data_IF_806447857122
#
_entry.id   IF_806447857122
#
_cell.length_a   1.000
_cell.length_b   1.000
_cell.length_c   1.000
_cell.angle_alpha   90.00
_cell.angle_beta   90.00
_cell.angle_gamma   90.00
#
_symmetry.space_group_name_H-M   'P 1'
#
loop_
_entity.id
_entity.type
_entity.pdbx_description
1 polymer ?
#
# COMPACT_ATOMS: atom_id res chain seq x y z
N UNK A 1 16.63 17.43 -2.04
CA UNK A 1 15.27 18.29 -1.06
C UNK A 1 14.57 17.06 -1.20
N UNK A 2 14.06 16.95 -0.35
CA UNK A 2 12.77 15.77 -0.42
C UNK A 2 11.23 16.70 -1.20
N UNK A 3 11.09 16.45 -1.78
CA UNK A 3 9.82 16.85 -2.54
C UNK A 3 8.30 15.92 -2.40
N UNK A 4 8.49 14.91 -1.88
CA UNK A 4 7.19 14.12 -2.15
C UNK A 4 7.19 13.47 -0.95
N UNK A 5 6.16 12.69 -0.63
CA UNK A 5 5.62 11.78 0.24
C UNK A 5 4.70 10.80 0.27
N UNK A 6 5.00 9.41 0.02
CA UNK A 6 3.92 8.58 -0.37
C UNK A 6 3.56 7.64 0.63
N UNK A 7 2.05 7.79 0.92
CA UNK A 7 1.33 6.59 1.55
C UNK A 7 0.77 5.48 1.95
N UNK A 8 1.00 4.66 2.07
CA UNK A 8 0.19 3.29 2.21
C UNK A 8 -1.34 3.82 2.60
N UNK A 9 -2.18 2.88 2.35
CA UNK A 9 -3.36 2.93 2.91
C UNK A 9 -4.19 2.56 4.34
N UNK A 10 -4.17 1.47 4.03
CA UNK A 10 -4.83 0.50 4.87
C UNK A 10 -3.67 0.29 6.40
N UNK A 11 -4.26 0.62 7.89
CA UNK A 11 -3.15 0.73 8.30
C UNK A 11 -2.01 2.20 8.59
N UNK A 12 -2.09 2.78 7.95
CA UNK A 12 -1.39 4.39 7.44
C UNK A 12 -2.29 5.03 7.41
N UNK A 13 -3.30 5.00 6.61
CA UNK A 13 -4.23 6.41 6.89
C UNK A 13 -5.62 6.37 7.38
N UNK A 14 -5.60 4.74 7.36
CA UNK A 14 -7.23 4.47 7.89
C UNK A 14 -6.69 3.12 8.48
N UNK A 15 -7.34 2.49 9.09
CA UNK A 15 -7.67 1.35 10.31
C UNK A 15 -7.58 0.02 9.21
N UNK A 16 -6.74 -0.78 9.80
CA UNK A 16 -6.83 -2.08 9.00
C UNK A 16 -7.72 -3.15 9.31
N UNK A 17 -9.00 -2.70 8.42
CA UNK A 17 -10.21 -4.12 8.70
C UNK A 17 -10.12 -5.40 7.92
N UNK A 18 -9.16 -5.40 6.80
CA UNK A 18 -9.67 -6.42 6.23
C UNK A 18 -8.97 -7.81 6.78
N UNK A 19 -10.02 -9.06 7.08
CA UNK A 19 -10.04 -10.24 7.37
C UNK A 19 -8.66 -11.22 6.20
N UNK A 20 -7.71 -11.24 6.19
CA UNK A 20 -7.00 -11.51 5.17
C UNK A 20 -7.10 -13.38 5.40
N UNK A 21 -7.82 -13.95 6.74
CA UNK A 21 -7.68 -15.51 5.97
C UNK A 21 -9.08 -15.58 5.70
N UNK A 22 -10.19 -15.08 6.01
CA UNK A 22 -11.55 -14.91 4.98
C UNK A 22 -10.83 -14.70 3.43
N UNK A 23 -10.50 -13.67 3.11
CA UNK A 23 -10.40 -13.59 1.86
C UNK A 23 -9.58 -14.38 1.35
N UNK A 24 -8.54 -14.94 1.98
CA UNK A 24 -7.78 -16.24 1.22
C UNK A 24 -9.12 -17.30 0.88
N UNK A 25 -9.20 -17.68 2.13
CA UNK A 25 -10.29 -18.77 2.22
C UNK A 25 -11.55 -18.89 0.70
N UNK A 26 -11.50 -17.44 0.65
CA UNK A 26 -13.08 -17.18 -0.21
C UNK A 26 -12.25 -17.18 -1.66
N UNK A 27 -10.76 -16.86 -1.68
CA UNK A 27 -10.25 -17.15 -3.21
C UNK A 27 -9.22 -18.54 -3.57
N UNK A 28 -9.90 -19.07 -2.29
CA UNK A 28 -9.37 -20.67 -2.47
C UNK A 28 -10.54 -21.19 -3.51
N UNK A 29 -11.79 -20.73 -2.56
CA UNK A 29 -12.97 -21.28 -3.03
C UNK A 29 -13.31 -21.03 -4.50
N UNK A 30 -12.85 -19.82 -4.85
CA UNK A 30 -12.49 -19.32 -6.61
C UNK A 30 -12.12 -20.71 -7.41
N UNK A 31 -10.86 -20.89 -6.39
CA UNK A 31 -9.65 -21.47 -7.24
C UNK A 31 -10.01 -22.93 -7.68
N UNK A 32 -10.96 -23.65 -6.91
CA UNK A 32 -11.87 -24.88 -6.48
C UNK A 32 -12.58 -25.12 -7.54
N UNK A 33 -12.73 -24.42 -8.27
CA UNK A 33 -13.91 -24.03 -9.40
C UNK A 33 -13.01 -24.55 -10.57
N UNK A 34 -11.69 -24.45 -10.62
CA UNK A 34 -10.74 -24.51 -11.84
C UNK A 34 -9.60 -26.12 -11.35
N UNK A 35 -9.60 -25.64 -10.57
CA UNK A 35 -7.95 -27.12 -10.05
C UNK A 35 -8.36 -27.44 -8.90
N UNK A 36 -8.01 -28.46 -8.91
CA UNK A 36 -7.78 -29.23 -7.36
C UNK A 36 -6.98 -28.61 -6.42
N UNK A 37 -7.28 -28.08 -5.03
CA UNK A 37 -6.62 -27.74 -3.82
C UNK A 37 -5.71 -28.11 -4.03
N UNK A 38 -5.25 -29.41 -3.53
CA UNK A 38 -4.02 -29.98 -3.20
C UNK A 38 -2.64 -29.42 -3.78
N UNK A 39 -3.25 -29.30 -5.36
CA UNK A 39 -2.02 -28.79 -6.12
C UNK A 39 -1.36 -27.62 -5.91
N UNK A 40 -1.88 -26.53 -5.55
CA UNK A 40 -1.87 -25.34 -5.18
C UNK A 40 -1.52 -25.34 -3.62
N UNK A 41 -1.50 -26.06 -2.61
CA UNK A 41 -1.48 -25.86 -1.42
C UNK A 41 0.19 -25.31 -0.87
N UNK A 42 1.18 -25.54 -1.92
CA UNK A 42 2.26 -24.80 -1.56
C UNK A 42 2.52 -22.96 -1.94
N UNK A 43 1.17 -22.72 -2.34
CA UNK A 43 0.79 -21.02 -2.70
C UNK A 43 0.22 -20.45 -1.53
N UNK A 44 0.04 -21.72 -0.31
CA UNK A 44 -0.14 -20.78 1.11
C UNK A 44 0.41 -19.86 1.67
N UNK A 45 2.02 -19.30 1.86
CA UNK A 45 2.28 -18.72 2.07
C UNK A 45 2.64 -17.37 1.09
N UNK A 46 2.05 -17.28 0.48
CA UNK A 46 2.00 -16.05 -0.96
C UNK A 46 1.16 -15.10 -0.34
N UNK A 47 1.08 -13.89 -0.37
CA UNK A 47 0.12 -13.13 -0.42
C UNK A 47 -1.23 -12.63 -1.28
N UNK A 48 -2.19 -12.61 -1.43
CA UNK A 48 -3.16 -12.75 -1.48
C UNK A 48 -3.09 -12.62 -3.44
N UNK A 49 -2.71 -11.37 -3.36
CA UNK A 49 -2.61 -11.16 -5.18
C UNK A 49 -1.62 -11.62 -6.11
N UNK A 50 -0.84 -12.85 -5.23
CA UNK A 50 0.67 -13.20 -5.72
C UNK A 50 -0.24 -14.70 -5.88
N UNK A 51 -0.67 -15.07 -4.99
CA UNK A 51 -1.42 -16.32 -4.89
C UNK A 51 -2.27 -16.86 -6.04
N UNK A 52 -3.38 -15.18 -6.12
CA UNK A 52 -3.86 -15.31 -7.44
C UNK A 52 -3.39 -15.32 -9.13
N UNK A 53 -2.05 -14.55 -8.67
CA UNK A 53 -1.18 -14.57 -10.54
C UNK A 53 -0.78 -16.18 -10.75
N UNK A 54 -0.18 -16.67 -9.13
CA UNK A 54 0.60 -18.02 -9.77
C UNK A 54 -0.37 -19.33 -9.89
N UNK A 55 -1.70 -19.19 -9.25
CA UNK A 55 -3.01 -19.90 -9.55
C UNK A 55 -3.10 -19.64 -11.71
N UNK A 56 -3.69 -18.58 -11.88
CA UNK A 56 -3.81 -18.20 -13.05
C UNK A 56 -2.26 -18.26 -13.87
N UNK A 57 -1.44 -18.90 -13.45
CA UNK A 57 -0.15 -18.94 -14.93
C UNK A 57 -0.02 -20.71 -14.22
N UNK A 58 -0.77 -21.28 -13.64
CA UNK A 58 -0.79 -22.46 -13.38
C UNK A 58 -1.94 -23.17 -14.33
N UNK A 59 -2.87 -22.25 -14.30
CA UNK A 59 -4.15 -23.18 -14.65
C UNK A 59 -4.30 -23.05 -16.48
N UNK A 60 -2.84 -21.95 -16.92
CA UNK A 60 -2.70 -21.55 -18.23
C UNK A 60 -4.05 -20.86 -19.26
N UNK A 61 -5.07 -21.94 -20.06
CA UNK A 61 -5.72 -20.72 -20.96
C UNK A 61 -7.24 -20.66 -19.65
N UNK A 62 -7.05 -21.09 -19.03
CA UNK A 62 -8.36 -21.25 -18.10
C UNK A 62 -7.79 -19.54 -17.09
N UNK A 63 -6.94 -19.24 -16.84
CA UNK A 63 -6.15 -18.50 -15.53
C UNK A 63 -6.98 -17.58 -16.32
N UNK A 64 -6.58 -16.91 -17.09
CA UNK A 64 -7.77 -15.51 -17.38
C UNK A 64 -9.26 -15.67 -16.87
N UNK A 65 -10.07 -16.99 -16.75
CA UNK A 65 -11.27 -16.57 -16.47
C UNK A 65 -11.17 -16.74 -14.70
N UNK A 66 -10.05 -17.50 -13.99
CA UNK A 66 -10.18 -17.46 -12.76
C UNK A 66 -9.75 -16.07 -12.46
N UNK A 67 -8.69 -15.67 -12.66
CA UNK A 67 -7.62 -14.08 -12.12
C UNK A 67 -9.09 -13.14 -12.54
N UNK A 68 -10.47 -13.47 -13.43
CA UNK A 68 -11.10 -12.36 -13.02
C UNK A 68 -12.10 -12.55 -12.02
N UNK A 69 -12.27 -13.98 -11.80
CA UNK A 69 -13.53 -13.70 -10.66
C UNK A 69 -12.48 -13.76 -9.52
N UNK A 70 -11.60 -14.24 -9.32
CA UNK A 70 -11.02 -14.22 -8.42
C UNK A 70 -10.58 -12.59 -7.81
N UNK A 71 -10.32 -11.77 -8.78
CA UNK A 71 -10.49 -10.40 -8.66
C UNK A 71 -11.92 -9.32 -8.05
N UNK A 72 -12.82 -10.17 -8.91
CA UNK A 72 -13.90 -9.58 -8.53
C UNK A 72 -14.50 -9.95 -7.14
N UNK A 73 -14.05 -11.15 -6.56
CA UNK A 73 -14.22 -11.65 -5.16
C UNK A 73 -13.61 -10.64 -4.32
N UNK A 74 -12.26 -10.92 -5.02
CA UNK A 74 -11.44 -9.76 -3.79
C UNK A 74 -12.02 -8.32 -3.49
N UNK A 75 -12.24 -7.93 -4.53
CA UNK A 75 -12.86 -6.64 -4.25
C UNK A 75 -14.16 -6.26 -3.68
N UNK A 76 -15.17 -7.67 -4.37
CA UNK A 76 -16.36 -7.11 -3.02
C UNK A 76 -15.88 -7.80 -2.14
N UNK A 77 -15.17 -8.36 -1.18
CA UNK A 77 -14.53 -8.20 -0.23
C UNK A 77 -14.47 -7.42 0.43
N UNK A 78 -13.20 -6.16 0.11
CA UNK A 78 -12.49 -5.57 0.71
C UNK A 78 -13.60 -4.12 0.57
N UNK A 79 -14.90 -4.36 -0.25
CA UNK A 79 -15.75 -3.04 -0.29
C UNK A 79 -16.56 -3.33 0.49
N UNK A 80 -16.86 -4.24 0.98
CA UNK A 80 -17.70 -4.98 2.20
C UNK A 80 -16.85 -4.81 3.66
N UNK A 81 -15.91 -4.65 3.81
CA UNK A 81 -15.11 -4.72 4.77
C UNK A 81 -14.81 -3.05 5.21
N UNK A 82 -14.66 -2.71 4.13
CA UNK A 82 -14.97 -0.89 4.20
C UNK A 82 -15.95 -0.62 4.04
N UNK A 83 -17.00 -1.01 5.27
CA UNK A 83 -18.50 -0.43 5.74
C UNK A 83 -18.20 -0.12 6.81
N UNK A 84 -18.34 1.29 6.73
CA UNK A 84 -18.25 1.81 8.47
C UNK A 84 -17.15 2.48 8.48
N UNK A 85 -16.17 2.17 7.72
CA UNK A 85 -14.49 2.39 7.73
C UNK A 85 -14.37 4.22 7.43
N UNK A 86 -13.61 4.90 7.97
CA UNK A 86 -12.90 6.49 7.81
C UNK A 86 -11.85 6.48 8.10
N UNK A 87 -11.03 7.68 7.40
CA UNK A 87 -9.59 7.96 7.85
C UNK A 87 -9.46 8.02 9.29
N UNK A 88 -8.28 7.89 9.62
CA UNK A 88 -8.09 8.02 11.36
C UNK A 88 -8.27 9.54 11.29
N UNK A 89 -8.65 10.15 12.84
CA UNK A 89 -8.91 11.75 12.90
C UNK A 89 -8.22 12.55 12.53
N UNK A 90 -6.94 12.55 12.62
CA UNK A 90 -5.75 13.13 12.50
C UNK A 90 -5.14 13.13 10.88
N UNK A 91 -5.90 12.27 10.13
CA UNK A 91 -5.27 12.33 8.79
C UNK A 91 -5.30 13.35 7.81
N UNK A 92 -6.19 13.84 7.79
CA UNK A 92 -6.57 15.14 6.70
C UNK A 92 -5.61 16.82 7.66
N UNK A 93 -5.33 16.51 8.69
CA UNK A 93 -4.57 17.67 9.55
C UNK A 93 -3.42 17.22 8.80
N UNK A 94 -3.00 16.44 9.07
CA UNK A 94 -1.65 15.76 8.55
C UNK A 94 -1.05 15.73 7.34
N UNK A 95 -2.09 15.64 6.44
CA UNK A 95 -1.77 15.75 4.96
C UNK A 95 -1.82 17.11 4.56
N UNK A 96 -2.71 17.84 5.40
CA UNK A 96 -2.92 19.22 5.08
C UNK A 96 -1.30 20.02 5.21
N UNK A 97 -0.88 19.81 6.55
CA UNK A 97 0.07 20.16 6.95
C UNK A 97 1.47 19.79 5.91
N UNK A 98 1.31 18.73 5.67
CA UNK A 98 2.40 18.24 4.75
C UNK A 98 2.33 18.85 3.27
N UNK A 99 1.26 19.56 2.99
CA UNK A 99 0.81 20.21 1.76
C UNK A 99 1.16 21.89 1.98
N UNK A 100 1.01 22.15 2.97
CA UNK A 100 1.15 23.29 3.36
C UNK A 100 2.93 24.00 3.43
N UNK A 101 3.65 22.95 3.96
CA UNK A 101 4.98 22.51 3.60
C UNK A 101 5.45 22.43 1.85
N UNK A 102 4.69 22.14 0.78
CA UNK A 102 4.66 22.80 0.00
C UNK A 102 5.38 20.92 -0.80
N UNK A 103 4.75 19.49 -0.42
CA UNK A 103 4.79 18.37 -0.54
C UNK A 103 3.92 17.77 -1.78
N UNK A 104 4.04 17.24 -2.38
CA UNK A 104 3.47 16.33 -3.12
C UNK A 104 2.92 15.30 -2.71
N UNK A 105 2.19 14.64 -2.08
CA UNK A 105 1.20 13.66 -1.81
C UNK A 105 0.88 12.45 -2.71
N UNK A 106 1.09 11.12 -1.79
CA UNK A 106 0.64 10.38 -3.09
C UNK A 106 0.19 9.03 -2.42
N UNK A 107 -0.74 8.41 -3.08
CA UNK A 107 -1.30 6.82 -2.10
C UNK A 107 -0.53 5.95 -3.26
N UNK A 108 -0.12 4.71 -2.10
CA UNK A 108 0.31 3.61 -2.92
C UNK A 108 0.07 2.50 -1.82
N UNK A 109 -1.35 1.36 -2.83
CA UNK A 109 -2.04 0.81 -1.99
C UNK A 109 -1.96 -0.90 -2.91
N UNK A 110 -2.12 -2.23 -1.93
CA UNK A 110 -2.71 -3.32 -2.26
C UNK A 110 -4.11 -3.58 -2.77
N UNK A 111 -4.82 -2.46 -1.88
CA UNK A 111 -6.32 -2.15 -2.40
C UNK A 111 -6.84 -1.84 -3.61
N UNK A 112 -7.94 -1.85 -3.75
CA UNK A 112 -8.85 -1.30 -5.00
C UNK A 112 -9.63 -0.10 -4.99
N UNK A 113 -9.34 0.56 -6.24
CA UNK A 113 -9.97 2.46 -6.02
C UNK A 113 -11.85 2.04 -5.67
N UNK A 114 -12.41 1.02 -5.22
CA UNK A 114 -13.80 1.33 -5.03
C UNK A 114 -13.54 1.58 -3.43
N UNK A 115 -12.50 1.14 -2.77
CA UNK A 115 -12.22 1.51 -1.43
C UNK A 115 -12.21 2.62 -1.41
N UNK A 116 -10.70 2.77 -1.99
CA UNK A 116 -10.06 4.56 -1.74
C UNK A 116 -11.49 5.54 -2.01
N UNK A 117 -12.17 5.26 -2.94
CA UNK A 117 -13.24 6.44 -3.20
C UNK A 117 -14.68 6.76 -1.92
N UNK A 118 -14.76 5.36 -1.22
CA UNK A 118 -15.20 5.23 -0.62
C UNK A 118 -14.68 5.58 1.07
N UNK A 119 -13.70 4.95 1.23
CA UNK A 119 -13.36 5.39 2.80
C UNK A 119 -12.68 7.45 2.45
N UNK A 120 -12.03 7.60 1.44
CA UNK A 120 -11.67 8.85 1.00
C UNK A 120 -11.80 9.57 -0.07
N UNK A 121 -13.48 10.07 -0.14
CA UNK A 121 -14.07 10.67 -1.09
C UNK A 121 -13.14 12.19 -1.77
N UNK A 122 -13.03 12.75 -0.30
CA UNK A 122 -12.02 14.04 -0.59
C UNK A 122 -10.80 14.20 -1.30
N UNK A 123 -10.21 13.01 -1.52
CA UNK A 123 -8.34 12.65 -1.69
C UNK A 123 -7.91 13.44 -2.72
N UNK A 124 -8.79 14.09 -3.70
CA UNK A 124 -8.54 15.00 -4.52
C UNK A 124 -8.28 16.75 -4.12
N UNK A 125 -8.30 16.70 -2.98
CA UNK A 125 -7.86 17.83 -2.23
C UNK A 125 -6.46 17.40 -1.60
N UNK A 126 -5.88 16.46 -1.30
CA UNK A 126 -5.16 16.26 -0.39
C UNK A 126 -4.04 15.57 -1.80
N UNK A 127 -4.04 14.22 -2.73
CA UNK A 127 -3.25 13.38 -2.65
C UNK A 127 -3.08 14.11 -4.62
N UNK A 128 -1.54 14.05 -4.72
CA UNK A 128 -1.28 13.97 -6.42
C UNK A 128 -1.18 12.84 -7.39
N UNK A 129 -0.77 12.07 -6.66
CA UNK A 129 -0.92 10.33 -7.26
C UNK A 129 -1.38 9.77 -6.58
N UNK A 130 -1.77 8.39 -7.51
CA UNK A 130 -2.38 7.36 -6.51
C UNK A 130 -2.08 6.24 -7.60
N UNK A 131 -1.27 5.02 -6.92
CA UNK A 131 -1.44 3.78 -7.45
C UNK A 131 -1.67 2.65 -6.65
N UNK A 132 -3.29 2.00 -6.97
CA UNK A 132 -3.33 0.72 -6.50
C UNK A 132 -2.90 -0.71 -7.28
N UNK A 133 -3.42 -1.87 -7.23
CA UNK A 133 -3.34 -2.89 -7.63
C UNK A 133 -4.10 -2.65 -9.27
N UNK A 134 -4.70 -2.36 -9.56
CA UNK A 134 -5.60 -1.73 -10.86
C UNK A 134 -4.92 -1.49 -12.03
N UNK A 135 -3.49 -0.50 -11.27
CA UNK A 135 -2.72 0.47 -12.20
C UNK A 135 -1.20 -0.38 -12.61
N UNK A 136 -1.36 -1.35 -12.06
CA UNK A 136 0.26 -1.91 -11.87
C UNK A 136 0.15 -3.53 -11.80
N UNK A 137 -0.14 -4.31 -12.09
CA UNK A 137 0.31 -5.97 -11.94
C UNK A 137 1.24 -6.25 -10.51
N UNK A 138 2.08 -5.36 -10.58
CA UNK A 138 3.63 -5.40 -9.65
C UNK A 138 3.49 -4.49 -8.53
N UNK A 139 2.83 -5.14 -7.17
CA UNK A 139 2.68 -3.94 -6.00
C UNK A 139 3.59 -4.40 -5.30
N UNK A 140 3.83 -4.21 -4.18
CA UNK A 140 4.43 -4.13 -2.90
C UNK A 140 4.23 -5.10 -2.19
N UNK A 141 5.80 -5.82 -2.32
CA UNK A 141 6.99 -5.31 -2.15
C UNK A 141 8.10 -4.61 -3.52
N UNK A 142 7.42 -5.02 -4.70
CA UNK A 142 8.09 -4.89 -5.95
C UNK A 142 8.55 -3.18 -6.01
N UNK A 143 9.19 -2.77 -6.45
CA UNK A 143 9.86 -1.11 -6.48
C UNK A 143 9.18 -0.28 -7.49
N UNK A 144 8.41 -1.49 -8.69
CA UNK A 144 8.19 -0.40 -9.71
C UNK A 144 6.69 -0.22 -9.37
N UNK A 145 5.78 -0.82 -8.37
CA UNK A 145 4.87 -0.32 -7.42
C UNK A 145 4.69 1.54 -7.37
N UNK A 146 6.33 2.19 -6.12
CA UNK A 146 6.96 2.84 -6.21
C UNK A 146 7.44 3.93 -7.21
N UNK A 147 8.03 3.65 -7.89
CA UNK A 147 7.72 4.29 -9.68
C UNK A 147 6.91 4.38 -9.79
N UNK A 148 5.80 3.72 -10.27
CA UNK A 148 4.85 4.16 -10.70
C UNK A 148 4.10 5.66 -10.05
N UNK A 149 3.91 5.12 -8.73
CA UNK A 149 3.27 6.54 -8.27
C UNK A 149 3.84 7.88 -8.18
N UNK A 150 5.58 7.60 -8.29
CA UNK A 150 6.50 8.84 -8.40
C UNK A 150 6.37 9.39 -9.75
N UNK A 151 6.28 8.30 -10.74
CA UNK A 151 5.61 9.46 -12.26
C UNK A 151 4.52 9.83 -12.05
N UNK A 152 3.19 9.68 -11.50
CA UNK A 152 2.54 10.14 -11.71
C UNK A 152 2.86 11.56 -10.77
N UNK A 153 3.06 11.74 -10.21
CA UNK A 153 3.83 12.63 -8.87
C UNK A 153 5.09 14.12 -9.77
N UNK A 154 6.02 13.20 -10.79
CA UNK A 154 6.99 13.62 -11.50
C UNK A 154 7.71 14.16 -10.05
N UNK A 155 7.95 12.95 -9.34
CA UNK A 155 9.04 13.00 -8.29
C UNK A 155 10.53 12.19 -8.37
N UNK A 156 11.28 12.04 -8.31
CA UNK A 156 12.66 11.33 -8.55
C UNK A 156 12.60 10.41 -7.18
N UNK A 157 13.09 9.39 -7.32
CA UNK A 157 13.28 8.13 -5.73
C UNK A 157 14.12 9.04 -4.90
N UNK A 158 15.26 9.45 -4.86
CA UNK A 158 15.90 10.34 -3.86
C UNK A 158 15.15 11.34 -3.33
N UNK A 159 14.22 11.94 -3.97
CA UNK A 159 13.41 13.22 -3.10
C UNK A 159 11.90 12.54 -2.67
N UNK A 160 11.74 11.25 -2.19
CA UNK A 160 10.43 11.06 -2.08
C UNK A 160 11.06 10.06 -0.48
N UNK A 161 10.19 10.07 0.33
CA UNK A 161 9.73 9.55 1.46
C UNK A 161 8.19 8.40 1.36
N UNK A 162 8.71 7.14 1.59
CA UNK A 162 7.77 6.06 1.70
C UNK A 162 7.63 5.84 3.02
N UNK A 163 5.82 5.82 3.72
CA UNK A 163 5.42 5.60 4.84
C UNK A 163 4.15 4.58 4.49
N UNK A 164 4.40 3.34 5.42
CA UNK A 164 3.80 2.59 5.50
C UNK A 164 3.82 1.22 6.77
N UNK A 165 3.00 1.45 6.91
CA UNK A 165 2.65 0.01 8.39
C UNK A 165 2.63 -1.26 8.68
N UNK A 166 3.28 -1.91 7.04
CA UNK A 166 3.88 -3.59 6.95
C UNK A 166 5.63 -3.35 6.47
N UNK A 167 6.19 -4.36 6.74
CA UNK A 167 7.41 -4.32 5.85
C UNK A 167 7.50 -4.15 4.79
N UNK A 168 6.70 -5.39 3.95
CA UNK A 168 6.75 -4.41 1.92
C UNK A 168 6.63 -3.60 1.87
N UNK A 169 6.12 -2.66 2.52
CA UNK A 169 6.08 -0.55 2.25
C UNK A 169 7.76 -0.61 2.55
N UNK A 170 8.56 -1.05 3.62
CA UNK A 170 9.83 -0.55 3.35
C UNK A 170 10.54 -1.20 2.50
N UNK A 171 10.72 -2.02 2.35
CA UNK A 171 11.31 -3.37 1.00
C UNK A 171 11.18 -2.52 0.18
N UNK A 172 9.57 -2.27 -0.75
CA UNK A 172 9.39 -1.49 -1.75
C UNK A 172 10.04 -0.42 -2.29
N UNK A 173 10.36 -0.02 -0.80
CA UNK A 173 10.73 1.69 -0.67
C UNK A 173 12.38 1.66 -0.73
N UNK A 174 13.23 1.02 0.33
CA UNK A 174 14.10 0.67 -0.19
C UNK A 174 15.10 0.22 -1.62
N UNK A 175 13.85 -0.82 -1.91
CA UNK A 175 14.69 -1.54 -3.39
C UNK A 175 14.18 -0.06 -4.91
N UNK A 176 13.46 0.66 -4.18
CA UNK A 176 13.06 1.89 -5.09
C UNK A 176 13.70 3.36 -5.12
N UNK A 177 14.88 3.20 -3.43
CA UNK A 177 15.85 4.09 -3.10
C UNK A 177 14.91 5.59 -2.83
N UNK A 178 14.43 5.08 -2.02
CA UNK A 178 13.31 6.25 -1.50
C UNK A 178 13.90 6.38 0.21
N UNK A 179 13.07 6.97 1.28
CA UNK A 179 13.57 7.29 2.30
C UNK A 179 12.20 6.38 2.95
N UNK A 180 12.65 5.66 3.75
CA UNK A 180 11.16 4.57 4.53
C UNK A 180 10.89 4.93 5.67
N UNK A 181 9.99 5.04 6.09
CA UNK A 181 9.49 5.12 7.60
C UNK A 181 8.02 3.99 7.48
N UNK A 182 8.34 3.10 9.04
CA UNK A 182 7.57 2.47 9.14
C UNK A 182 6.49 2.93 10.31
N UNK A 183 5.26 2.82 9.77
CA UNK A 183 4.26 3.48 10.97
C UNK A 183 3.62 2.51 12.01
N UNK A 184 3.40 2.43 12.98
CA UNK A 184 3.02 1.42 14.22
C UNK A 184 1.85 1.77 14.22
N UNK A 185 0.66 2.33 13.58
CA UNK A 185 -0.87 2.30 13.49
C UNK A 185 -1.62 1.22 12.89
N UNK A 186 -0.87 0.41 12.14
CA UNK A 186 -1.16 -1.26 11.72
C UNK A 186 -1.32 -2.04 12.69
N UNK A 187 -0.84 -3.86 12.17
CA UNK A 187 -0.55 -4.50 13.12
C UNK A 187 1.33 -4.99 13.26
N UNK A 188 2.00 -4.24 12.85
CA UNK A 188 3.27 -4.13 12.65
C UNK A 188 3.78 -4.10 13.30
N UNK A 189 4.86 -4.77 14.51
CA UNK A 189 5.15 -4.24 15.70
C UNK A 189 7.10 -3.56 14.86
N UNK A 190 7.20 -2.90 15.80
CA UNK A 190 8.58 -1.99 15.79
C UNK A 190 9.70 -2.72 15.13
N UNK A 191 9.94 -4.19 15.90
CA UNK A 191 10.93 -4.95 15.87
C UNK A 191 10.96 -5.17 13.91
N UNK A 192 10.20 -5.39 13.26
CA UNK A 192 10.06 -5.83 12.40
C UNK A 192 10.04 -4.91 11.20
N UNK A 193 9.82 -3.37 11.54
CA UNK A 193 10.87 -2.76 10.74
C UNK A 193 12.07 -2.14 10.91
N UNK A 194 12.43 -2.46 12.02
CA UNK A 194 13.85 -2.24 12.70
C UNK A 194 14.75 -3.89 11.81
N UNK A 195 14.10 -5.03 11.51
CA UNK A 195 14.48 -5.85 10.60
C UNK A 195 14.71 -5.85 9.13
N UNK A 196 13.80 -5.00 8.61
CA UNK A 196 13.81 -4.41 7.40
C UNK A 196 14.98 -3.59 6.81
N UNK A 197 15.28 -2.66 7.99
CA UNK A 197 16.34 -1.38 8.05
C UNK A 197 15.54 -0.24 7.40
N UNK A 198 14.07 -0.16 8.21
CA UNK A 198 13.66 1.20 8.03
C UNK A 198 14.22 2.75 8.41
N UNK A 199 14.10 3.64 7.95
CA UNK A 199 14.99 4.83 8.09
C UNK A 199 14.53 5.33 9.23
N UNK A 200 13.40 5.28 8.94
CA UNK A 200 12.34 5.87 10.49
C UNK A 200 11.18 4.59 10.84
N UNK A 201 10.93 4.97 12.02
CA UNK A 201 9.76 4.42 12.92
C UNK A 201 9.03 5.71 13.65
N UNK A 202 7.68 5.45 13.30
CA UNK A 202 6.86 6.59 14.03
C UNK A 202 5.48 5.82 14.57
N UNK A 203 5.27 6.22 15.51
CA UNK A 203 3.78 5.48 15.82
C UNK A 203 2.63 5.80 15.14
N UNK A 204 2.45 7.12 14.25
CA UNK A 204 1.44 7.27 13.30
C UNK A 204 2.19 8.27 12.33
N UNK A 205 1.32 9.01 11.13
CA UNK A 205 1.73 9.34 10.10
C UNK A 205 1.91 10.84 10.70
N UNK A 206 0.85 11.26 12.32
CA UNK A 206 1.69 12.53 12.76
C UNK A 206 2.92 12.90 13.09
N UNK A 207 3.91 11.56 13.15
CA UNK A 207 4.96 11.87 13.10
C UNK A 207 5.95 12.23 11.97
N UNK A 208 5.22 12.39 10.82
CA UNK A 208 5.98 12.73 9.36
C UNK A 208 6.24 14.04 9.29
N UNK A 209 5.24 14.71 9.86
CA UNK A 209 5.82 16.27 9.97
C UNK A 209 7.27 16.68 10.65
N UNK A 210 7.78 16.20 11.76
CA UNK A 210 8.94 16.53 12.40
C UNK A 210 9.74 16.05 11.64
N UNK A 211 9.69 15.01 10.73
CA UNK A 211 10.41 14.18 9.66
C UNK A 211 10.74 15.04 8.82
N UNK A 212 9.98 15.49 7.90
CA UNK A 212 10.00 16.49 6.97
C UNK A 212 10.77 17.87 7.36
N UNK A 213 10.23 19.06 8.34
CA UNK A 213 10.66 19.77 8.75
C UNK A 213 12.47 19.76 9.14
N UNK A 214 12.56 18.78 9.80
CA UNK A 214 14.79 18.04 9.86
C UNK A 214 14.64 17.91 8.61
N UNK A 215 14.23 17.69 7.63
CA UNK A 215 15.10 16.75 6.37
C UNK A 215 15.53 18.55 5.49
N UNK A 216 13.89 19.45 5.79
CA UNK A 216 13.94 20.74 5.01
C UNK A 216 15.04 21.38 5.65
N UNK A 217 15.31 21.41 6.45
CA UNK A 217 16.54 21.87 7.46
C UNK A 217 17.81 21.91 7.24
N UNK A 218 18.19 20.53 7.09
CA UNK A 218 18.68 19.74 7.38
C UNK A 218 19.80 20.14 5.75
N UNK A 219 19.27 20.63 4.63
CA UNK A 219 19.60 21.15 3.25
C UNK A 219 19.44 22.37 3.53
N UNK A 220 19.35 23.26 4.43
CA UNK A 220 18.91 24.93 4.33
C UNK A 220 20.70 24.98 4.68
N UNK A 221 21.43 24.50 5.13
CA UNK A 221 22.64 24.35 5.69
C UNK A 221 24.13 24.08 5.33
N UNK A 222 24.28 23.56 4.00
CA UNK A 222 24.99 23.74 2.58
C UNK A 222 24.56 24.72 1.29
#
# INVERSE_FOLDING_TARGET
MVQGLVFDFDGTLTELTLDFQLIREEILRVAERFIDIEKIGHLNNLYIIEMIYEIEKLLGIKGAAFSKEAFRRLESLEVEAANGKDLFPYTRDVLGGLRHRGMKLGIITRTCMPVLNKVFPDMDKFINGISTREHIKFVKPDPRHVFHVLETMSIRPENAILAGDHPTDVMAGLRAGVITVGVLSGRTKRHAFEDVGAHFIVDDIRGMLPIVDNLLQSHKVL
#
